data_IF_144261708306
#
_entry.id   IF_144261708306
#
_cell.length_a   1.000
_cell.length_b   1.000
_cell.length_c   1.000
_cell.angle_alpha   90.00
_cell.angle_beta   90.00
_cell.angle_gamma   90.00
#
_symmetry.space_group_name_H-M   'P 1'
#
loop_
_entity.id
_entity.type
_entity.pdbx_description
1 polymer ?
#
# COMPACT_ATOMS: atom_id res chain seq x y z
N UNK A 1 -11.37 -22.92 -25.33
CA UNK A 1 -10.77 -24.44 -25.47
C UNK A 1 -9.51 -24.52 -24.54
N UNK A 2 -8.85 -23.59 -23.94
CA UNK A 2 -7.35 -23.41 -23.69
C UNK A 2 -8.07 -24.12 -21.86
N UNK A 3 -9.46 -23.70 -21.69
CA UNK A 3 -9.61 -23.26 -20.15
C UNK A 3 -10.14 -25.33 -19.85
N UNK A 4 -10.70 -26.02 -21.24
CA UNK A 4 -11.33 -26.86 -20.50
C UNK A 4 -9.82 -28.11 -21.23
N UNK A 5 -8.44 -27.71 -21.93
CA UNK A 5 -7.55 -28.45 -22.26
C UNK A 5 -6.60 -28.27 -20.98
N UNK A 6 -6.85 -26.88 -19.99
CA UNK A 6 -5.77 -27.16 -18.70
C UNK A 6 -6.89 -28.23 -17.96
N UNK A 7 -8.43 -27.71 -17.89
CA UNK A 7 -8.80 -28.86 -16.77
C UNK A 7 -8.84 -30.29 -17.25
N UNK A 8 -8.72 -30.72 -18.15
CA UNK A 8 -8.15 -31.75 -18.75
C UNK A 8 -7.17 -32.84 -18.55
N UNK A 9 -5.44 -31.91 -18.55
CA UNK A 9 -4.51 -32.16 -18.10
C UNK A 9 -4.73 -32.47 -16.76
N UNK A 10 -5.15 -31.27 -15.95
CA UNK A 10 -5.34 -31.46 -14.54
C UNK A 10 -5.94 -32.54 -13.92
N UNK A 11 -7.13 -32.89 -14.39
CA UNK A 11 -7.77 -34.23 -14.26
C UNK A 11 -6.70 -35.81 -14.78
N UNK A 12 -5.84 -35.71 -15.18
CA UNK A 12 -4.74 -36.72 -15.39
C UNK A 12 -4.06 -36.58 -14.49
N UNK A 13 -3.47 -35.59 -14.36
CA UNK A 13 -2.44 -36.15 -13.34
C UNK A 13 -2.33 -36.57 -11.87
N UNK A 14 -1.13 -37.06 -11.53
CA UNK A 14 -1.33 -38.62 -10.26
C UNK A 14 -1.37 -37.52 -9.42
N UNK A 15 -2.68 -37.97 -8.11
CA UNK A 15 -2.58 -36.90 -6.73
C UNK A 15 -2.07 -36.59 -6.25
N UNK A 16 -0.90 -37.28 -6.09
CA UNK A 16 0.13 -36.64 -5.44
C UNK A 16 1.48 -35.19 -6.22
N UNK A 17 1.18 -35.21 -7.25
CA UNK A 17 1.24 -33.83 -8.37
C UNK A 17 0.56 -32.79 -7.81
N UNK A 18 -1.14 -33.02 -7.64
CA UNK A 18 -1.79 -32.23 -7.31
C UNK A 18 -1.75 -31.20 -5.46
N UNK A 19 -0.99 -32.67 -5.32
CA UNK A 19 -0.92 -31.88 -3.72
C UNK A 19 -0.23 -30.91 -3.58
N UNK A 20 1.19 -31.76 -3.61
CA UNK A 20 2.62 -30.84 -3.91
C UNK A 20 1.96 -29.24 -5.06
N UNK A 21 1.51 -29.44 -5.71
CA UNK A 21 1.12 -27.91 -6.72
C UNK A 21 0.37 -27.13 -5.06
N UNK A 22 -0.87 -27.53 -5.12
CA UNK A 22 -1.52 -26.85 -4.27
C UNK A 22 -1.23 -26.33 -2.72
N UNK A 23 -0.32 -26.96 -2.43
CA UNK A 23 0.69 -27.29 -1.29
C UNK A 23 1.48 -25.79 -1.35
N UNK A 24 1.91 -25.84 -2.82
CA UNK A 24 3.09 -25.21 -3.14
C UNK A 24 2.25 -23.56 -2.76
N UNK A 25 1.41 -23.31 -3.97
CA UNK A 25 0.58 -22.43 -4.17
C UNK A 25 0.07 -22.00 -2.82
N UNK A 26 -0.76 -22.90 -1.83
CA UNK A 26 -1.40 -22.08 -0.67
C UNK A 26 -0.28 -21.75 0.46
N UNK A 27 1.01 -22.37 -0.03
CA UNK A 27 2.22 -21.54 1.23
C UNK A 27 2.44 -20.27 0.69
N UNK A 28 2.92 -19.77 -0.63
CA UNK A 28 3.03 -18.72 -1.29
C UNK A 28 2.04 -17.69 -1.33
N UNK A 29 0.74 -17.52 -1.38
CA UNK A 29 -0.14 -17.48 -0.78
C UNK A 29 -0.12 -16.59 0.47
N UNK A 30 -0.24 -17.97 1.88
CA UNK A 30 -0.21 -17.61 3.14
C UNK A 30 1.23 -16.80 3.16
N UNK A 31 2.55 -16.77 2.75
CA UNK A 31 3.30 -15.68 2.78
C UNK A 31 3.20 -14.96 2.41
N UNK A 32 2.43 -14.41 1.50
CA UNK A 32 2.53 -12.86 0.95
C UNK A 32 1.50 -12.39 1.30
N UNK A 33 -0.08 -13.00 1.87
CA UNK A 33 -0.96 -12.45 2.67
C UNK A 33 -0.37 -11.87 4.28
N UNK A 34 0.47 -12.86 4.69
CA UNK A 34 1.00 -12.78 6.12
C UNK A 34 1.45 -11.36 6.17
N UNK A 35 2.54 -10.88 5.01
CA UNK A 35 3.67 -9.60 4.97
C UNK A 35 2.68 -8.70 4.27
N UNK A 36 1.64 -8.62 3.45
CA UNK A 36 0.86 -7.45 2.92
C UNK A 36 -0.42 -7.44 4.40
N UNK A 37 -0.86 -8.09 5.05
CA UNK A 37 -1.78 -7.43 6.20
C UNK A 37 -0.87 -6.97 7.31
N UNK A 38 0.27 -7.65 8.20
CA UNK A 38 1.16 -7.11 8.84
C UNK A 38 1.58 -5.52 8.36
N UNK A 39 2.18 -5.42 7.24
CA UNK A 39 2.51 -4.13 7.07
C UNK A 39 1.80 -2.25 7.46
N UNK A 40 0.76 -2.77 7.01
CA UNK A 40 -0.37 -1.74 6.76
C UNK A 40 -0.81 -1.34 8.10
N UNK A 41 -1.01 -2.94 9.28
CA UNK A 41 -1.23 -3.27 10.41
C UNK A 41 -0.23 -2.44 11.53
N UNK A 42 0.77 -2.51 10.99
CA UNK A 42 2.47 -2.60 12.05
C UNK A 42 2.49 -0.62 11.81
N UNK A 43 2.43 -0.35 10.55
CA UNK A 43 2.39 1.41 10.09
C UNK A 43 1.21 1.77 10.94
N UNK A 44 -0.02 1.67 10.72
CA UNK A 44 -1.54 2.17 11.55
C UNK A 44 -1.14 2.49 13.02
N UNK A 45 -0.53 1.01 13.88
CA UNK A 45 -0.19 1.15 15.11
C UNK A 45 1.18 2.13 15.75
N UNK A 46 2.00 2.43 15.02
CA UNK A 46 2.96 3.18 14.90
C UNK A 46 2.78 4.73 14.51
N UNK A 47 1.98 4.79 13.53
CA UNK A 47 2.08 6.18 13.11
C UNK A 47 0.52 7.18 13.69
N UNK A 48 -0.78 6.11 13.71
CA UNK A 48 -1.48 7.02 14.21
C UNK A 48 -2.05 6.12 15.53
N UNK A 49 -2.21 5.12 15.76
CA UNK A 49 -2.36 4.97 17.58
C UNK A 49 -2.25 5.17 18.56
N UNK A 50 -0.36 5.10 18.24
CA UNK A 50 0.54 5.43 19.28
C UNK A 50 0.47 7.11 19.04
N UNK A 51 0.00 8.19 18.03
CA UNK A 51 -0.01 9.68 18.00
C UNK A 51 -1.88 9.84 18.41
N UNK A 52 -2.48 8.97 18.67
CA UNK A 52 -3.67 8.93 19.25
C UNK A 52 -4.12 8.81 21.09
N UNK A 53 -3.73 7.72 21.19
CA UNK A 53 -3.26 7.22 22.38
C UNK A 53 -2.08 6.81 22.97
N UNK A 54 -1.48 7.20 24.30
CA UNK A 54 -0.35 6.27 25.35
C UNK A 54 -0.41 4.97 25.29
N UNK A 55 -0.03 4.30 24.09
CA UNK A 55 0.24 2.78 24.56
C UNK A 55 1.63 2.98 25.28
N UNK A 56 1.15 2.06 26.41
CA UNK A 56 2.05 1.03 26.94
C UNK A 56 2.99 -0.08 26.57
N UNK A 57 4.29 -0.04 26.89
CA UNK A 57 4.71 -1.18 26.08
C UNK A 57 4.43 -2.41 26.84
N UNK A 58 4.31 -2.79 27.41
CA UNK A 58 3.25 -3.92 27.85
C UNK A 58 2.30 -4.27 27.11
N UNK A 59 1.41 -3.42 26.39
CA UNK A 59 0.01 -3.30 25.55
C UNK A 59 0.54 -3.53 24.10
N UNK A 60 1.56 -2.69 23.48
CA UNK A 60 1.92 -2.51 22.06
C UNK A 60 1.68 -4.12 21.47
N UNK A 61 2.37 -4.84 21.81
CA UNK A 61 1.64 -6.62 21.48
C UNK A 61 0.58 -6.93 20.99
N UNK A 62 -0.07 -6.36 22.26
CA UNK A 62 -1.08 -6.77 22.41
C UNK A 62 -2.14 -5.99 21.26
N UNK A 63 -1.81 -4.66 21.11
CA UNK A 63 -2.85 -3.58 20.62
C UNK A 63 -2.29 -4.05 18.81
N UNK A 64 -0.88 -4.14 18.85
CA UNK A 64 -0.55 -5.06 17.21
C UNK A 64 -1.32 -6.29 16.66
N UNK A 65 -1.75 -7.27 17.48
CA UNK A 65 -2.39 -8.49 17.30
C UNK A 65 -3.93 -8.13 17.11
N UNK A 66 -4.46 -7.43 17.93
CA UNK A 66 -5.77 -6.62 17.88
C UNK A 66 -6.09 -6.25 16.68
N UNK A 67 -4.49 -5.10 16.25
CA UNK A 67 -5.10 -4.36 14.84
C UNK A 67 -4.80 -5.26 13.61
N UNK A 68 -3.96 -6.56 13.43
CA UNK A 68 -3.84 -7.36 12.50
C UNK A 68 -5.33 -8.18 12.40
N UNK A 69 -5.67 -8.61 13.65
CA UNK A 69 -6.99 -9.08 13.63
C UNK A 69 -8.17 -8.51 12.74
N UNK A 70 -8.47 -7.22 13.02
CA UNK A 70 -9.21 -6.27 12.69
C UNK A 70 -8.58 -5.86 11.38
N UNK A 71 -7.89 -5.50 10.22
CA UNK A 71 -7.34 -5.57 8.86
C UNK A 71 -7.85 -6.94 8.36
N UNK A 72 -7.70 -8.11 8.81
CA UNK A 72 -7.86 -9.27 8.67
C UNK A 72 -9.49 -9.80 8.14
N UNK A 73 -10.15 -9.15 9.32
CA UNK A 73 -11.53 -9.42 9.06
C UNK A 73 -12.16 -8.21 8.24
N UNK A 74 -11.40 -7.00 7.90
CA UNK A 74 -11.83 -6.32 7.13
C UNK A 74 -11.85 -6.87 5.67
N UNK A 75 -10.94 -7.59 5.46
CA UNK A 75 -10.24 -7.87 4.12
C UNK A 75 -11.17 -9.45 3.77
N UNK A 76 -11.48 -10.41 4.88
CA UNK A 76 -12.21 -11.03 4.76
C UNK A 76 -13.88 -10.75 4.66
N UNK A 77 -14.03 -9.69 4.78
CA UNK A 77 -15.60 -9.15 4.70
C UNK A 77 -15.49 -8.49 3.57
N UNK A 78 -14.21 -7.78 3.06
CA UNK A 78 -14.20 -7.30 1.49
C UNK A 78 -14.29 -8.76 0.63
N UNK A 79 -13.62 -9.67 1.06
CA UNK A 79 -13.39 -10.70 -0.18
C UNK A 79 -14.77 -11.33 0.20
N UNK A 80 -15.45 -11.92 0.68
CA UNK A 80 -17.19 -12.13 0.59
C UNK A 80 -17.93 -11.47 -0.08
N UNK A 81 -17.71 -10.39 0.05
CA UNK A 81 -18.73 -9.16 -0.54
C UNK A 81 -18.17 -9.21 -2.23
N UNK A 82 -17.20 -9.49 -2.94
CA UNK A 82 -16.58 -9.37 -4.24
C UNK A 82 -16.79 -11.40 -4.60
N UNK A 83 -17.45 -11.84 -4.12
CA UNK A 83 -17.83 -13.77 -4.58
C UNK A 83 -17.90 -13.27 -6.21
N UNK A 84 -17.50 -13.75 -6.92
CA UNK A 84 -17.78 -14.40 -8.42
C UNK A 84 -16.98 -13.25 -9.35
N UNK A 85 -16.52 -11.73 -8.74
CA UNK A 85 -15.39 -11.39 -9.73
C UNK A 85 -13.87 -12.74 -9.87
N UNK A 86 -13.56 -11.95 -11.24
CA UNK A 86 -12.38 -13.00 -11.67
C UNK A 86 -11.27 -12.17 -10.85
N UNK A 87 -10.02 -13.04 -10.23
CA UNK A 87 -9.19 -12.76 -9.42
C UNK A 87 -8.33 -11.98 -9.86
N UNK A 88 -8.17 -11.95 -11.73
CA UNK A 88 -7.23 -11.08 -12.23
C UNK A 88 -8.18 -9.13 -11.64
N UNK A 89 -8.99 -9.29 -12.21
CA UNK A 89 -9.41 -7.73 -12.11
C UNK A 89 -9.31 -7.68 -10.70
N UNK A 90 -9.73 -8.28 -9.57
CA UNK A 90 -9.09 -8.15 -7.65
C UNK A 90 -7.81 -7.49 -7.80
N UNK A 91 -7.00 -8.10 -8.46
CA UNK A 91 -5.36 -7.96 -8.35
C UNK A 91 -5.29 -6.57 -9.28
N UNK A 92 -5.53 -6.58 -10.27
CA UNK A 92 -5.54 -5.70 -11.28
C UNK A 92 -6.05 -4.24 -10.66
N UNK A 93 -6.92 -4.06 -9.75
CA UNK A 93 -7.79 -3.64 -9.17
C UNK A 93 -6.54 -2.60 -7.83
N UNK A 94 -6.21 -3.61 -7.06
CA UNK A 94 -5.16 -3.85 -5.74
C UNK A 94 -3.50 -3.06 -6.40
N UNK A 95 -3.47 -3.43 -7.26
CA UNK A 95 -2.42 -1.98 -7.88
C UNK A 95 -2.64 -0.66 -8.34
N UNK A 96 -3.75 -0.72 -8.79
CA UNK A 96 -3.94 0.88 -8.93
C UNK A 96 -4.10 1.74 -8.47
N UNK A 97 -4.29 1.48 -7.22
CA UNK A 97 -4.00 2.56 -5.99
C UNK A 97 -2.73 3.01 -5.93
N UNK A 98 -1.50 2.15 -5.28
CA UNK A 98 -0.21 1.83 -5.60
C UNK A 98 0.24 3.45 -5.95
N UNK A 99 -0.14 2.66 -7.62
CA UNK A 99 0.57 3.30 -8.75
C UNK A 99 0.48 4.96 -8.68
N UNK A 100 -1.40 5.06 -8.68
CA UNK A 100 -1.63 6.19 -9.12
C UNK A 100 -1.50 7.40 -7.59
N UNK A 101 -1.31 6.30 -6.33
CA UNK A 101 -1.31 7.39 -5.50
C UNK A 101 0.44 7.51 -4.67
N UNK A 102 0.92 6.49 -5.04
CA UNK A 102 2.51 6.19 -3.78
C UNK A 102 3.90 6.26 -5.44
N UNK A 103 3.28 6.31 -6.46
CA UNK A 103 4.63 6.18 -7.16
C UNK A 103 5.29 7.28 -7.65
N UNK A 104 4.43 8.80 -7.51
CA UNK A 104 5.00 9.85 -7.91
C UNK A 104 5.80 10.89 -6.70
N UNK A 105 4.74 10.72 -5.06
CA UNK A 105 5.70 11.00 -3.85
C UNK A 105 6.99 10.37 -4.00
N UNK A 106 7.39 8.88 -3.97
CA UNK A 106 8.32 7.74 -4.24
C UNK A 106 9.42 8.92 -4.95
N UNK A 107 9.35 8.46 -6.19
CA UNK A 107 10.20 8.70 -7.37
C UNK A 107 10.48 10.27 -6.88
N UNK A 108 9.85 11.47 -7.17
CA UNK A 108 10.49 12.63 -7.04
C UNK A 108 10.94 12.77 -5.34
N UNK A 109 10.55 12.14 -4.35
CA UNK A 109 10.76 12.37 -2.87
C UNK A 109 12.73 11.46 -2.83
N UNK A 110 12.71 10.81 -3.64
CA UNK A 110 14.07 10.19 -4.03
C UNK A 110 15.20 11.05 -4.73
N UNK A 111 14.43 11.13 -5.85
CA UNK A 111 15.56 12.04 -6.71
C UNK A 111 15.22 13.74 -7.13
N UNK A 112 14.14 14.75 -6.48
CA UNK A 112 13.94 15.56 -6.92
C UNK A 112 13.85 16.35 -5.61
N UNK A 113 15.46 16.98 -5.44
CA UNK A 113 15.72 17.82 -3.88
C UNK A 113 14.28 18.94 -3.66
N UNK A 114 13.81 19.51 -4.50
CA UNK A 114 12.97 20.53 -4.50
C UNK A 114 11.26 20.01 -3.95
N UNK A 115 11.27 18.31 -4.08
CA UNK A 115 9.99 17.68 -3.89
C UNK A 115 9.85 18.22 -1.91
N UNK A 116 8.28 18.57 -1.84
CA UNK A 116 7.68 18.83 -0.87
C UNK A 116 6.83 17.82 -0.30
N UNK A 117 6.28 18.26 0.83
CA UNK A 117 5.04 17.43 1.51
C UNK A 117 4.10 18.01 0.88
N UNK A 118 3.83 18.63 0.91
CA UNK A 118 2.66 19.53 -0.07
C UNK A 118 2.08 18.97 -1.42
N UNK A 119 3.53 18.76 -2.22
CA UNK A 119 3.28 18.13 -3.28
C UNK A 119 3.27 16.51 -3.35
N UNK A 120 3.34 16.23 -2.23
CA UNK A 120 3.45 14.46 -2.58
C UNK A 120 1.95 14.41 -1.62
N UNK A 121 1.23 15.53 -0.67
CA UNK A 121 -0.10 15.12 -0.71
C UNK A 121 -1.10 15.85 -1.79
N UNK A 122 -0.80 16.34 -2.37
CA UNK A 122 -1.24 17.02 -3.70
C UNK A 122 -1.63 16.06 -4.75
N UNK A 123 -0.26 15.21 -4.86
CA UNK A 123 -0.72 14.32 -5.98
C UNK A 123 -0.97 13.36 -5.62
N UNK A 124 -1.23 12.83 -4.52
CA UNK A 124 -2.24 11.81 -3.87
C UNK A 124 -3.68 11.77 -3.66
N UNK A 125 -4.31 13.36 -3.07
CA UNK A 125 -5.28 13.60 -3.17
C UNK A 125 -5.94 13.99 -4.69
N UNK A 126 -5.25 14.64 -5.75
CA UNK A 126 -5.68 14.53 -6.81
C UNK A 126 -5.56 13.91 -7.84
N UNK A 127 -4.32 12.59 -7.54
CA UNK A 127 -4.29 11.67 -8.42
C UNK A 127 -5.70 10.83 -8.15
N UNK A 128 -5.62 10.21 -6.65
CA UNK A 128 -6.81 9.54 -6.05
C UNK A 128 -8.28 9.77 -6.43
N UNK A 129 -8.62 11.27 -6.22
CA UNK A 129 -9.92 11.89 -6.76
C UNK A 129 -9.65 11.43 -8.20
N UNK A 130 -9.00 12.03 -9.47
CA UNK A 130 -9.16 11.89 -10.14
C UNK A 130 -9.30 10.48 -10.78
N UNK A 131 -8.70 9.09 -10.44
CA UNK A 131 -8.90 8.36 -10.83
C UNK A 131 -10.46 7.79 -10.01
N UNK A 132 -10.55 7.52 -9.03
CA UNK A 132 -11.78 7.42 -8.91
C UNK A 132 -12.93 8.02 -9.94
N UNK A 133 -12.98 9.39 -9.94
CA UNK A 133 -14.34 9.84 -10.71
C UNK A 133 -13.99 9.55 -12.14
N UNK A 134 -13.06 9.08 -12.62
CA UNK A 134 -12.73 8.04 -13.82
C UNK A 134 -13.35 6.81 -14.01
N UNK A 135 -13.03 6.00 -12.81
CA UNK A 135 -13.68 5.32 -12.66
C UNK A 135 -15.43 4.92 -12.31
N UNK A 136 -15.56 5.90 -11.72
CA UNK A 136 -17.13 5.96 -12.15
C UNK A 136 -17.81 6.68 -13.20
N UNK A 137 -17.60 7.10 -13.39
CA UNK A 137 -18.03 8.14 -15.00
C UNK A 137 -17.76 7.17 -15.77
N UNK A 138 -18.40 7.36 -16.85
CA UNK A 138 -18.82 6.68 -18.45
C UNK A 138 -17.36 7.23 -18.87
N UNK A 139 -16.54 8.54 -18.43
CA UNK A 139 -15.27 8.64 -19.37
C UNK A 139 -14.30 7.55 -19.06
N UNK A 140 -14.18 6.49 -18.57
CA UNK A 140 -13.13 5.59 -18.09
C UNK A 140 -13.49 4.95 -18.91
N UNK A 141 -14.05 4.24 -20.01
CA UNK A 141 -14.26 3.45 -21.35
C UNK A 141 -13.79 4.42 -22.24
N UNK A 142 -13.79 5.70 -22.29
CA UNK A 142 -12.94 6.22 -23.19
C UNK A 142 -11.02 6.65 -23.32
N UNK A 143 -11.24 6.88 -22.16
CA UNK A 143 -9.94 6.71 -21.57
C UNK A 143 -9.35 6.08 -20.57
N UNK A 144 -8.15 5.44 -19.70
CA UNK A 144 -8.07 4.71 -18.57
C UNK A 144 -7.69 5.19 -17.20
N UNK A 145 -8.54 4.83 -16.53
CA UNK A 145 -8.61 5.77 -14.82
C UNK A 145 -7.13 5.84 -14.53
N UNK A 146 -6.79 4.42 -14.82
CA UNK A 146 -5.02 4.80 -13.74
C UNK A 146 -4.33 5.55 -15.01
N UNK A 147 -3.96 5.80 -16.21
CA UNK A 147 -3.43 6.60 -16.84
C UNK A 147 -3.69 8.15 -16.50
N UNK A 148 -5.30 8.64 -16.73
CA UNK A 148 -5.70 9.56 -15.99
C UNK A 148 -5.07 10.41 -14.28
N UNK A 149 -5.44 9.27 -13.57
CA UNK A 149 -4.68 9.39 -12.05
C UNK A 149 -3.20 9.75 -12.44
N UNK A 150 -2.77 8.88 -12.76
CA UNK A 150 -1.66 8.69 -13.01
C UNK A 150 -0.75 10.06 -13.67
N UNK A 151 -1.21 10.63 -14.43
CA UNK A 151 -0.68 11.87 -15.21
C UNK A 151 -1.33 13.34 -14.31
N UNK A 152 -2.56 13.29 -13.47
CA UNK A 152 -2.95 14.19 -12.67
C UNK A 152 -1.90 14.32 -11.39
N UNK A 153 -1.53 13.05 -10.84
CA UNK A 153 -1.20 12.94 -9.45
C UNK A 153 0.61 13.35 -10.03
N UNK A 154 1.34 13.55 -10.73
CA UNK A 154 2.45 13.71 -11.49
C UNK A 154 1.71 15.71 -11.71
N UNK A 155 1.57 15.96 -11.92
CA UNK A 155 1.03 17.24 -12.44
C UNK A 155 0.63 17.90 -10.75
N UNK A 156 0.13 17.38 -9.96
CA UNK A 156 -0.04 17.73 -8.54
C UNK A 156 1.12 17.60 -7.81
N UNK A 157 2.17 16.52 -7.94
CA UNK A 157 3.17 16.49 -7.41
C UNK A 157 4.18 17.77 -7.52
N UNK A 158 4.29 18.37 -9.15
CA UNK A 158 5.24 18.88 -9.77
C UNK A 158 4.61 20.57 -9.45
N UNK A 159 3.19 20.66 -9.17
CA UNK A 159 2.22 21.75 -8.92
C UNK A 159 3.15 22.13 -7.55
N UNK A 160 2.29 21.45 -6.26
CA UNK A 160 2.23 21.14 -5.07
C UNK A 160 3.48 22.00 -4.43
N UNK A 161 4.48 21.36 -5.14
CA UNK A 161 6.08 21.43 -4.67
C UNK A 161 6.66 22.98 -5.35
N UNK A 162 6.08 23.12 -6.15
CA UNK A 162 6.92 24.63 -6.81
C UNK A 162 6.21 25.70 -5.59
N UNK A 163 4.95 25.48 -5.00
CA UNK A 163 4.54 26.38 -3.62
C UNK A 163 5.28 26.38 -2.75
N UNK A 164 5.69 27.51 -2.89
CA UNK A 164 6.86 28.04 -1.62
C UNK A 164 5.92 27.79 -0.15
N UNK A 165 6.21 26.66 0.42
CA UNK A 165 5.79 26.29 1.81
C UNK A 165 7.05 26.90 3.01
N UNK A 166 6.44 27.67 3.50
CA UNK A 166 7.71 28.06 4.25
C UNK A 166 7.80 26.95 5.42
N UNK A 167 9.01 25.78 5.25
CA UNK A 167 9.58 24.60 5.54
C UNK A 167 9.51 25.34 7.52
N UNK A 168 8.30 24.47 8.09
CA UNK A 168 8.80 24.71 9.45
C UNK A 168 9.74 24.42 10.10
N UNK A 169 11.06 25.18 10.26
CA UNK A 169 12.81 24.27 10.22
C UNK A 169 12.92 23.96 11.52
N UNK A 170 11.72 24.03 12.50
CA UNK A 170 11.79 23.13 13.96
C UNK A 170 11.43 21.61 13.67
N UNK A 171 10.76 21.36 12.68
CA UNK A 171 10.89 19.48 12.32
C UNK A 171 11.83 18.88 11.53
N UNK A 172 12.57 19.52 10.91
CA UNK A 172 14.08 19.19 10.05
C UNK A 172 15.40 19.56 11.58
N UNK A 173 14.82 20.10 12.41
CA UNK A 173 15.93 20.64 14.16
C UNK A 173 15.66 19.26 14.41
N UNK A 174 14.05 19.06 14.69
CA UNK A 174 14.11 18.06 15.89
C UNK A 174 14.48 16.57 15.18
N UNK A 175 14.20 16.29 13.68
CA UNK A 175 14.78 15.22 13.02
C UNK A 175 15.99 14.74 13.40
N UNK A 176 16.86 15.80 12.65
CA UNK A 176 18.39 16.05 13.05
C UNK A 176 19.15 15.63 14.46
N UNK A 177 18.34 16.42 15.24
CA UNK A 177 18.69 15.82 16.73
C UNK A 177 18.34 14.54 17.27
N UNK A 178 17.09 13.75 17.06
CA UNK A 178 16.86 12.39 17.46
C UNK A 178 17.40 11.43 16.32
N UNK A 179 17.99 11.89 15.38
CA UNK A 179 19.00 10.69 14.59
C UNK A 179 20.18 10.58 14.99
N UNK A 180 20.76 12.27 15.58
CA UNK A 180 21.96 12.29 16.58
C UNK A 180 22.14 11.82 17.58
N UNK A 181 20.63 11.46 18.48
CA UNK A 181 20.31 10.45 19.82
C UNK A 181 20.63 9.28 19.52
N UNK A 182 19.79 8.78 18.57
CA UNK A 182 19.86 7.11 18.08
C UNK A 182 21.19 6.61 17.69
N UNK A 183 22.28 7.45 17.09
CA UNK A 183 23.31 7.24 16.42
C UNK A 183 24.26 7.33 18.08
N UNK A 184 24.31 7.87 18.71
CA UNK A 184 25.24 8.07 20.06
C UNK A 184 24.46 7.02 20.95
N UNK A 185 23.35 6.49 21.09
CA UNK A 185 22.96 5.32 21.36
C UNK A 185 23.63 3.77 21.37
N UNK A 186 23.18 3.81 19.90
CA UNK A 186 24.29 2.78 19.16
C UNK A 186 25.72 2.68 19.14
N UNK A 187 26.31 3.63 19.11
CA UNK A 187 27.43 3.76 20.31
C UNK A 187 28.20 3.45 21.33
N UNK A 188 27.17 3.95 22.29
CA UNK A 188 27.40 3.72 23.63
C UNK A 188 26.76 2.26 24.08
N UNK A 189 26.34 1.70 23.04
CA UNK A 189 25.78 -0.13 23.61
C UNK A 189 26.59 -0.89 22.75
N UNK A 190 27.68 -0.41 22.34
CA UNK A 190 29.06 -1.51 22.22
C UNK A 190 29.79 -1.26 23.09
#
# INVERSE_FOLDING_TARGET
>A
CISSAASDVYKRQPMWLRVLFFGAVLSAVMSTASATILAPSTTFVENVLKNFTHISEKNEIRTMRATVLVFTLLVLVYALSVEGTAIYDMVAMAYQFPVVGAFWPLVMGLYWKKATRLGAISSILLGGATWIILTVTPLGEVFPSVLGGFIVAGIGMIGGSLIPVKSNRRYVALWARESKRVEYRAVTAR
#
